data_IF_345445098986
#
_entry.id   IF_345445098986
#
_cell.length_a   1.000
_cell.length_b   1.000
_cell.length_c   1.000
_cell.angle_alpha   90.00
_cell.angle_beta   90.00
_cell.angle_gamma   90.00
#
_symmetry.space_group_name_H-M   'P 1'
#
loop_
_entity.id
_entity.type
_entity.pdbx_description
1 polymer ?
#
# COMPACT_ATOMS: atom_id res chain seq x y z
N UNK A 1 18.85 -25.06 39.20
CA UNK A 1 17.92 -25.92 39.77
C UNK A 1 17.03 -25.90 40.46
N UNK A 2 15.63 -24.58 39.70
CA UNK A 2 14.76 -24.46 40.14
C UNK A 2 13.75 -24.42 38.44
N UNK A 3 14.21 -26.02 37.79
CA UNK A 3 13.60 -26.41 36.99
C UNK A 3 12.67 -27.53 36.33
N UNK A 4 12.99 -28.88 37.92
CA UNK A 4 12.80 -29.95 37.71
C UNK A 4 11.64 -30.38 38.72
N UNK A 5 11.05 -29.11 39.07
CA UNK A 5 9.33 -29.19 39.97
C UNK A 5 8.47 -29.19 39.47
N UNK A 6 8.31 -29.27 38.06
CA UNK A 6 6.76 -28.51 37.44
C UNK A 6 6.30 -29.70 36.25
N UNK A 7 6.92 -30.77 36.48
CA UNK A 7 6.52 -32.23 35.19
C UNK A 7 6.00 -33.49 36.13
N UNK A 8 5.41 -32.79 37.43
CA UNK A 8 4.68 -33.95 38.14
C UNK A 8 3.37 -33.16 38.93
N UNK A 9 2.32 -32.80 37.29
CA UNK A 9 0.98 -33.09 37.77
C UNK A 9 0.21 -32.27 36.39
N UNK A 10 0.31 -32.77 35.59
CA UNK A 10 -0.57 -32.19 34.59
C UNK A 10 -0.96 -33.73 33.02
N UNK A 11 -1.63 -34.82 33.86
CA UNK A 11 -2.73 -35.50 33.09
C UNK A 11 -4.22 -34.41 32.50
N UNK A 12 -4.16 -34.96 31.24
CA UNK A 12 -5.55 -34.88 30.79
C UNK A 12 -5.59 -33.09 30.36
N UNK A 13 -5.56 -32.91 29.17
CA UNK A 13 -5.97 -31.78 28.08
C UNK A 13 -5.11 -31.34 27.27
N UNK A 14 -5.99 -31.19 26.22
CA UNK A 14 -5.47 -30.53 24.52
C UNK A 14 -4.60 -29.15 24.98
N UNK A 15 -5.38 -28.18 26.18
CA UNK A 15 -4.41 -27.20 26.18
C UNK A 15 -2.90 -27.13 26.62
N UNK A 16 -2.63 -28.14 27.57
CA UNK A 16 -1.44 -28.62 28.09
C UNK A 16 0.14 -28.92 26.77
N UNK A 17 -0.67 -29.02 25.78
CA UNK A 17 0.65 -29.59 24.80
C UNK A 17 0.70 -28.33 24.09
N UNK A 18 -0.13 -27.07 23.96
CA UNK A 18 0.03 -26.22 23.31
C UNK A 18 0.63 -25.46 24.14
N UNK A 19 0.55 -25.06 25.32
CA UNK A 19 1.26 -24.33 26.15
C UNK A 19 2.93 -24.66 26.39
N UNK A 20 3.37 -26.03 26.48
CA UNK A 20 4.74 -25.70 26.30
C UNK A 20 5.53 -26.73 24.92
N UNK A 21 4.34 -26.25 23.18
CA UNK A 21 5.18 -25.54 22.25
C UNK A 21 5.29 -24.11 21.95
N UNK A 22 4.39 -23.77 22.70
CA UNK A 22 4.50 -22.18 22.74
C UNK A 22 6.03 -21.63 23.39
N UNK A 23 6.28 -22.42 24.74
CA UNK A 23 7.10 -22.01 25.75
C UNK A 23 8.32 -22.94 24.57
N UNK A 24 8.51 -23.74 23.84
CA UNK A 24 9.42 -24.20 23.34
C UNK A 24 9.65 -23.13 22.21
N UNK A 25 8.70 -22.45 21.35
CA UNK A 25 9.39 -21.83 20.57
C UNK A 25 10.01 -20.31 20.83
N UNK A 26 9.71 -19.90 22.44
CA UNK A 26 10.28 -18.61 22.84
C UNK A 26 11.42 -18.90 22.77
N UNK A 27 11.85 -20.05 23.72
CA UNK A 27 13.71 -20.47 23.89
C UNK A 27 14.31 -20.87 22.57
N UNK A 28 13.32 -21.14 21.67
CA UNK A 28 14.28 -21.21 20.48
C UNK A 28 14.51 -19.53 19.81
N UNK A 29 14.08 -18.56 20.19
CA UNK A 29 13.42 -17.29 19.77
C UNK A 29 15.38 -16.50 20.13
N UNK A 30 15.12 -16.59 21.81
CA UNK A 30 16.09 -16.49 22.71
C UNK A 30 17.83 -16.94 22.39
N UNK A 31 18.19 -18.13 21.59
CA UNK A 31 19.21 -18.39 21.23
C UNK A 31 19.48 -17.93 19.66
N UNK A 32 18.41 -17.38 18.74
CA UNK A 32 19.40 -16.76 17.72
C UNK A 32 19.54 -15.66 17.99
N UNK A 33 19.19 -14.40 18.85
CA UNK A 33 19.34 -13.37 19.23
C UNK A 33 20.54 -12.85 19.93
N UNK A 34 21.84 -13.31 19.96
CA UNK A 34 23.21 -13.55 20.48
C UNK A 34 23.70 -13.39 19.15
N UNK A 35 23.54 -13.36 17.36
CA UNK A 35 24.48 -13.47 16.61
C UNK A 35 23.87 -12.07 15.73
N UNK A 36 23.80 -10.97 16.02
CA UNK A 36 24.52 -9.69 14.90
C UNK A 36 24.34 -8.52 15.68
N UNK A 37 25.89 -7.80 15.95
CA UNK A 37 25.72 -7.16 16.89
C UNK A 37 26.11 -5.50 16.43
N UNK A 38 24.74 -5.29 15.20
CA UNK A 38 25.11 -3.56 14.94
C UNK A 38 23.49 -3.26 14.94
N UNK A 39 23.47 -1.94 15.60
CA UNK A 39 22.03 -1.42 15.46
C UNK A 39 21.40 -1.66 16.93
N UNK A 40 22.15 -1.71 18.15
CA UNK A 40 21.22 -1.96 19.28
C UNK A 40 20.41 -0.53 19.95
N UNK A 41 20.82 0.75 19.21
CA UNK A 41 19.39 1.87 19.57
C UNK A 41 18.62 1.76 19.74
N UNK A 42 17.51 1.05 18.88
CA UNK A 42 16.37 1.05 18.56
C UNK A 42 15.27 -0.11 19.56
N UNK A 43 16.25 -0.94 19.50
CA UNK A 43 15.36 -2.44 20.48
C UNK A 43 15.14 -2.35 21.83
N UNK A 44 16.06 -0.74 22.87
CA UNK A 44 16.33 -1.13 23.90
C UNK A 44 15.08 -0.91 24.98
N UNK A 45 14.15 -0.16 24.03
CA UNK A 45 12.95 0.56 24.79
C UNK A 45 12.30 -0.63 24.81
N UNK A 46 12.36 -1.92 24.18
CA UNK A 46 11.00 -2.66 24.06
C UNK A 46 11.09 -4.20 24.64
N UNK A 47 11.97 -3.83 25.74
CA UNK A 47 12.49 -5.53 26.38
C UNK A 47 12.34 -5.34 28.00
N UNK A 48 11.65 -4.35 28.62
CA UNK A 48 11.76 -4.61 30.33
C UNK A 48 10.72 -4.01 30.82
N UNK A 49 9.58 -5.18 30.86
CA UNK A 49 8.30 -4.67 31.71
C UNK A 49 7.25 -6.15 31.42
N UNK A 50 7.96 -6.82 31.70
CA UNK A 50 7.06 -8.76 32.48
C UNK A 50 7.65 -9.21 33.05
N UNK A 51 7.21 -8.90 34.78
CA UNK A 51 7.41 -10.37 35.49
C UNK A 51 6.69 -9.40 36.82
N UNK A 52 5.49 -10.06 37.32
CA UNK A 52 4.63 -9.71 38.65
C UNK A 52 3.45 -8.95 38.14
N UNK A 53 2.23 -9.48 37.78
CA UNK A 53 0.63 -9.03 38.68
C UNK A 53 0.40 -7.96 38.69
N UNK A 54 -1.05 -7.67 37.75
CA UNK A 54 -1.97 -6.57 38.49
C UNK A 54 -2.62 -6.27 36.91
N UNK A 55 -4.15 -6.99 37.66
CA UNK A 55 -5.25 -6.82 36.21
C UNK A 55 -5.26 -5.21 36.28
N UNK A 56 -4.44 -4.67 34.77
CA UNK A 56 -5.63 -3.70 34.11
C UNK A 56 -5.58 -3.86 32.53
N UNK A 57 -7.04 -3.70 32.01
CA UNK A 57 -7.33 -3.48 31.11
C UNK A 57 -6.85 -1.97 30.54
N UNK A 58 -5.27 -2.14 30.09
CA UNK A 58 -5.23 -0.75 29.70
C UNK A 58 -4.90 -1.15 27.84
N UNK A 59 -5.56 -0.28 27.45
CA UNK A 59 -5.76 -0.22 25.55
C UNK A 59 -4.13 0.36 25.16
N UNK A 60 -3.07 -0.83 25.40
CA UNK A 60 -2.07 -0.60 25.14
C UNK A 60 -1.59 0.28 23.31
N UNK A 61 -1.62 1.76 23.29
CA UNK A 61 -1.49 2.35 22.30
C UNK A 61 -0.74 2.15 21.50
N UNK A 62 -1.16 1.65 20.60
CA UNK A 62 -0.10 1.45 19.09
C UNK A 62 1.26 2.38 18.96
N UNK A 63 2.11 1.66 18.61
CA UNK A 63 3.14 2.64 18.90
C UNK A 63 3.29 3.47 17.56
N UNK A 64 3.90 4.67 17.88
CA UNK A 64 3.17 5.62 16.83
C UNK A 64 4.01 6.08 15.47
N UNK A 65 3.90 5.19 14.56
CA UNK A 65 4.61 5.12 13.30
C UNK A 65 4.87 6.24 12.60
N UNK A 66 5.97 6.74 12.52
CA UNK A 66 6.71 7.88 11.88
C UNK A 66 6.43 7.79 10.43
N UNK A 67 6.08 9.11 9.71
CA UNK A 67 6.71 9.09 8.60
C UNK A 67 8.25 9.39 8.65
N UNK A 68 8.83 9.06 7.42
CA UNK A 68 10.54 9.15 7.13
C UNK A 68 10.36 9.95 5.66
N UNK A 69 10.87 10.60 5.41
CA UNK A 69 11.62 11.52 4.09
C UNK A 69 12.30 10.16 3.42
N UNK A 70 11.90 10.26 1.79
CA UNK A 70 13.05 9.38 1.15
C UNK A 70 14.10 9.14 1.15
N UNK A 71 14.94 8.66 1.51
CA UNK A 71 16.42 8.79 1.48
C UNK A 71 16.67 7.76 -0.14
N UNK A 72 17.39 8.46 -1.11
CA UNK A 72 17.61 8.38 -2.61
C UNK A 72 18.82 7.28 -1.94
N UNK A 73 18.95 7.18 -3.56
CA UNK A 73 20.75 6.65 -3.84
C UNK A 73 21.84 7.13 -3.91
N UNK A 74 21.39 8.85 -4.26
CA UNK A 74 21.78 9.54 -4.27
C UNK A 74 21.58 11.40 -3.85
N UNK A 75 21.77 12.40 -2.97
CA UNK A 75 21.45 13.23 -2.61
C UNK A 75 20.90 14.23 -3.66
N UNK A 76 20.87 13.98 -5.03
CA UNK A 76 19.66 14.77 -6.39
C UNK A 76 18.92 13.88 -6.30
N UNK A 77 18.79 12.48 -6.25
CA UNK A 77 17.39 11.66 -5.65
C UNK A 77 16.13 12.19 -4.64
N UNK A 78 17.50 12.14 -3.23
CA UNK A 78 16.88 13.09 -2.01
C UNK A 78 16.32 14.41 -2.55
N UNK A 79 16.87 15.41 -3.30
CA UNK A 79 16.79 16.67 -3.17
C UNK A 79 15.35 16.65 -4.64
N UNK A 80 15.23 15.78 -6.12
CA UNK A 80 14.64 15.65 -6.60
C UNK A 80 12.65 15.28 -5.85
N UNK A 81 12.78 14.19 -4.96
CA UNK A 81 11.69 13.91 -4.06
C UNK A 81 11.33 14.73 -3.27
N UNK A 82 12.14 15.52 -2.60
CA UNK A 82 11.78 17.03 -1.95
C UNK A 82 10.60 17.94 -2.76
N UNK A 83 11.92 18.40 -3.68
CA UNK A 83 11.05 19.31 -4.88
C UNK A 83 8.84 18.63 -5.75
N UNK A 84 9.60 17.40 -5.42
CA UNK A 84 7.97 17.10 -6.16
C UNK A 84 7.13 16.79 -5.28
N UNK A 85 7.14 16.44 -4.16
CA UNK A 85 6.65 16.53 -2.27
C UNK A 85 6.36 18.16 -2.48
N UNK A 86 7.06 18.98 -2.65
CA UNK A 86 6.37 20.78 -2.37
C UNK A 86 5.76 21.08 -4.00
N UNK A 87 5.93 20.37 -4.83
CA UNK A 87 4.47 20.40 -5.81
C UNK A 87 3.34 20.06 -5.61
N UNK A 88 3.25 18.84 -4.73
CA UNK A 88 2.31 18.00 -4.61
C UNK A 88 1.46 19.10 -3.51
N UNK A 89 2.15 19.88 -2.92
CA UNK A 89 1.26 20.40 -1.77
C UNK A 89 1.17 21.56 -2.40
N UNK A 90 1.46 22.09 -2.90
CA UNK A 90 0.91 23.01 -3.84
C UNK A 90 -0.22 23.12 -4.82
N UNK A 91 0.09 21.88 -5.24
CA UNK A 91 -1.40 21.11 -5.72
C UNK A 91 -2.61 21.21 -4.52
N UNK A 92 -1.83 20.55 -3.45
CA UNK A 92 -3.24 19.78 -2.70
C UNK A 92 -3.90 21.35 -2.55
N UNK A 93 -2.90 22.56 -1.74
CA UNK A 93 -3.79 23.76 -1.83
C UNK A 93 -4.89 24.41 -3.04
N UNK A 94 -3.99 24.35 -4.11
CA UNK A 94 -4.97 24.09 -4.76
C UNK A 94 -6.64 24.32 -5.23
N UNK A 95 -6.40 22.51 -4.94
CA UNK A 95 -7.54 21.35 -4.79
C UNK A 95 -8.27 22.31 -3.86
N UNK A 96 -7.79 22.78 -2.41
CA UNK A 96 -8.57 23.04 -1.44
C UNK A 96 -9.98 24.12 -1.88
N UNK A 97 -9.40 25.12 -2.67
CA UNK A 97 -9.39 26.11 -3.35
C UNK A 97 -11.22 26.07 -4.31
N UNK A 98 -10.59 25.38 -5.49
CA UNK A 98 -11.32 24.89 -6.36
C UNK A 98 -12.53 23.57 -5.57
N UNK A 99 -12.09 22.52 -4.86
CA UNK A 99 -12.41 21.14 -4.24
C UNK A 99 -12.30 20.05 -5.27
N UNK A 100 -12.54 18.70 -4.82
CA UNK A 100 -12.39 17.77 -5.70
C UNK A 100 -12.97 16.51 -4.77
N UNK A 101 -13.31 15.87 -6.02
CA UNK A 101 -13.90 14.63 -5.59
C UNK A 101 -13.39 13.08 -5.23
N UNK A 102 -12.31 13.09 -6.05
CA UNK A 102 -11.41 11.98 -6.03
C UNK A 102 -9.90 12.16 -5.84
N UNK A 103 -9.33 11.96 -4.80
CA UNK A 103 -7.70 11.52 -4.54
C UNK A 103 -7.23 10.39 -4.88
N UNK A 104 -6.07 10.39 -5.37
CA UNK A 104 -5.33 9.16 -5.68
C UNK A 104 -3.68 9.41 -5.09
N UNK A 105 -3.58 8.14 -3.87
CA UNK A 105 -2.23 8.25 -3.09
C UNK A 105 -1.69 7.12 -3.43
N UNK A 106 -0.26 6.97 -3.34
CA UNK A 106 0.45 5.70 -3.71
C UNK A 106 1.74 5.91 -4.12
N UNK A 107 2.51 4.89 -5.14
CA UNK A 107 3.42 4.88 -5.30
C UNK A 107 3.62 5.03 -6.91
N UNK A 108 4.96 4.51 -7.82
CA UNK A 108 4.84 4.85 -9.27
C UNK A 108 3.74 3.96 -9.92
N UNK A 109 2.97 3.22 -9.57
CA UNK A 109 1.88 2.23 -10.15
C UNK A 109 0.73 3.52 -9.91
N UNK A 110 0.35 4.36 -9.31
CA UNK A 110 -0.48 5.35 -9.10
C UNK A 110 0.02 6.91 -9.86
N UNK A 111 1.25 7.06 -9.72
CA UNK A 111 2.26 8.17 -10.36
C UNK A 111 1.69 7.71 -12.44
N UNK A 112 2.02 6.68 -12.72
CA UNK A 112 1.39 6.22 -14.10
C UNK A 112 0.39 6.99 -14.46
N UNK A 113 -0.86 7.40 -13.39
CA UNK A 113 -1.86 7.86 -14.02
C UNK A 113 -1.57 9.17 -14.84
N UNK A 114 -0.50 10.15 -13.82
CA UNK A 114 -0.30 10.96 -14.89
C UNK A 114 0.97 10.99 -15.38
N UNK A 115 1.28 9.45 -16.18
CA UNK A 115 1.75 9.40 -17.72
C UNK A 115 3.47 9.66 -17.22
N UNK A 116 3.93 10.08 -15.78
CA UNK A 116 5.00 10.05 -15.15
C UNK A 116 6.08 8.92 -14.67
N UNK A 117 7.04 9.28 -14.00
CA UNK A 117 7.94 8.82 -12.97
C UNK A 117 8.64 9.41 -12.97
N UNK A 118 8.87 9.48 -11.66
CA UNK A 118 9.86 10.63 -10.53
C UNK A 118 9.05 12.16 -11.26
N UNK A 119 8.30 12.41 -11.49
CA UNK A 119 7.87 13.67 -12.02
C UNK A 119 8.16 13.81 -13.64
N UNK A 120 8.85 13.11 -14.46
CA UNK A 120 9.16 12.68 -15.57
C UNK A 120 8.65 12.37 -16.30
N UNK A 121 7.73 12.39 -17.74
CA UNK A 121 7.40 12.14 -19.02
C UNK A 121 7.76 10.72 -18.70
N UNK A 122 6.99 9.46 -18.79
CA UNK A 122 7.51 8.17 -18.78
C UNK A 122 7.08 7.58 -20.31
N UNK A 123 7.33 7.11 -21.02
CA UNK A 123 7.07 6.49 -22.27
C UNK A 123 5.83 5.39 -22.06
N UNK A 124 5.97 4.40 -21.22
CA UNK A 124 5.89 3.24 -21.08
C UNK A 124 4.68 3.72 -20.16
N UNK A 125 4.03 5.17 -19.87
CA UNK A 125 2.71 5.28 -19.02
C UNK A 125 2.07 6.26 -20.13
N UNK A 126 2.69 6.99 -21.41
CA UNK A 126 1.99 7.62 -22.40
C UNK A 126 0.68 7.46 -22.46
N UNK A 127 0.18 6.68 -22.66
CA UNK A 127 -1.27 6.59 -22.72
C UNK A 127 -2.07 6.46 -22.12
N UNK A 128 -1.98 6.22 -20.59
CA UNK A 128 -2.03 6.10 -19.14
C UNK A 128 -3.11 7.82 -19.03
N UNK A 129 -2.85 8.39 -19.24
CA UNK A 129 -3.35 9.65 -18.54
C UNK A 129 -4.67 9.68 -19.68
N UNK A 130 -4.49 9.22 -20.80
CA UNK A 130 -6.21 9.50 -21.63
C UNK A 130 -6.85 8.09 -21.00
N UNK A 131 -6.60 7.02 -20.49
CA UNK A 131 -7.04 6.11 -20.11
C UNK A 131 -7.95 6.74 -18.47
N UNK A 132 -7.11 7.09 -17.84
CA UNK A 132 -8.04 8.18 -16.66
C UNK A 132 -8.53 9.53 -17.04
N UNK A 133 -8.82 9.71 -18.13
CA UNK A 133 -9.51 10.72 -18.50
C UNK A 133 -11.19 10.32 -19.03
N UNK A 134 -10.82 9.17 -19.52
CA UNK A 134 -12.25 8.29 -20.00
C UNK A 134 -13.24 7.88 -18.25
N UNK A 135 -12.23 7.38 -17.39
CA UNK A 135 -12.79 6.68 -16.45
C UNK A 135 -12.89 8.46 -15.60
N UNK A 136 -12.39 9.26 -15.33
CA UNK A 136 -12.21 10.53 -14.19
C UNK A 136 -12.65 11.94 -14.43
N UNK A 137 -12.67 12.21 -16.35
CA UNK A 137 -12.85 13.55 -17.35
C UNK A 137 -14.05 13.93 -16.67
N UNK A 138 -15.23 13.75 -15.55
CA UNK A 138 -15.90 14.07 -15.67
C UNK A 138 -16.44 14.87 -14.19
N UNK A 139 -15.27 14.00 -13.42
CA UNK A 139 -14.98 14.65 -11.79
C UNK A 139 -13.84 15.03 -11.76
N UNK A 140 -13.50 16.17 -10.61
CA UNK A 140 -12.28 16.82 -10.10
C UNK A 140 -11.70 15.94 -9.22
N UNK A 141 -10.61 15.00 -9.73
CA UNK A 141 -9.32 14.25 -9.72
C UNK A 141 -7.79 14.56 -9.56
N UNK A 142 -7.41 14.16 -8.40
CA UNK A 142 -5.49 14.50 -8.53
C UNK A 142 -5.26 13.36 -8.16
N UNK A 143 -3.82 12.83 -8.36
CA UNK A 143 -2.88 12.20 -8.24
C UNK A 143 -1.95 12.14 -7.28
N UNK A 144 -1.90 12.11 -6.32
CA UNK A 144 -0.71 13.06 -5.49
C UNK A 144 0.64 11.88 -4.89
N UNK A 145 1.39 11.20 -5.80
CA UNK A 145 1.83 9.55 -5.95
C UNK A 145 3.07 9.96 -6.36
N UNK A 146 4.36 9.77 -5.67
CA UNK A 146 5.44 9.26 -6.11
C UNK A 146 6.28 8.28 -6.12
N UNK A 147 6.63 7.96 -7.39
CA UNK A 147 7.39 6.94 -8.29
C UNK A 147 9.09 6.42 -7.43
N UNK A 148 8.62 5.32 -6.17
CA UNK A 148 9.63 4.70 -5.26
C UNK A 148 9.13 4.76 -3.95
N UNK A 149 7.79 5.83 -3.75
CA UNK A 149 7.61 5.57 -2.10
C UNK A 149 7.05 4.34 -1.79
N UNK A 150 7.72 4.50 -0.37
CA UNK A 150 7.03 3.08 0.77
C UNK A 150 6.00 3.80 1.26
N UNK A 151 5.53 3.29 2.19
CA UNK A 151 4.65 3.23 3.24
C UNK A 151 4.91 4.37 4.29
N UNK A 152 6.64 4.52 4.79
CA UNK A 152 6.51 5.08 5.55
C UNK A 152 6.89 7.18 4.44
N UNK A 153 7.36 6.96 3.62
CA UNK A 153 7.41 8.14 2.66
C UNK A 153 5.69 8.51 2.61
N UNK A 154 5.20 8.10 2.01
CA UNK A 154 4.09 8.79 1.78
C UNK A 154 3.38 9.12 3.09
N UNK A 155 3.34 8.63 4.53
CA UNK A 155 2.87 9.15 5.54
C UNK A 155 3.27 9.99 6.11
N UNK A 156 5.11 10.31 5.96
CA UNK A 156 5.59 11.62 6.20
C UNK A 156 5.17 12.78 5.01
N UNK A 157 5.07 12.24 3.54
CA UNK A 157 4.11 13.74 2.58
C UNK A 157 3.02 14.15 3.47
N UNK A 158 1.98 13.20 3.51
CA UNK A 158 0.46 13.67 4.36
C UNK A 158 0.82 14.34 5.53
N UNK A 159 1.76 14.31 6.36
CA UNK A 159 1.85 14.71 7.67
C UNK A 159 2.68 16.11 7.25
N UNK A 160 2.84 16.19 6.25
CA UNK A 160 3.90 17.86 6.12
C UNK A 160 3.25 18.29 5.02
N UNK A 161 1.89 18.18 4.82
CA UNK A 161 1.61 19.36 3.96
C UNK A 161 0.21 18.48 2.67
N UNK A 162 0.87 17.33 2.29
CA UNK A 162 0.15 16.77 0.80
C UNK A 162 -0.85 16.14 1.19
N UNK A 163 -1.20 16.02 3.00
CA UNK A 163 -2.75 15.49 3.47
C UNK A 163 -3.82 16.03 2.96
N UNK A 164 -4.82 15.22 3.15
CA UNK A 164 -6.04 15.99 2.25
C UNK A 164 -7.45 16.64 2.85
N UNK A 165 -6.84 17.96 3.20
CA UNK A 165 -7.28 18.88 4.25
C UNK A 165 -8.16 19.55 3.56
N UNK A 166 -8.31 19.69 2.45
CA UNK A 166 -8.94 19.73 1.16
C UNK A 166 -10.69 19.03 0.96
N UNK A 167 -10.47 17.74 2.16
CA UNK A 167 -11.71 17.23 2.05
C UNK A 167 -12.38 16.43 0.90
N UNK A 168 -11.74 15.61 0.31
CA UNK A 168 -12.16 14.67 -0.87
C UNK A 168 -13.44 14.07 -0.28
N UNK A 169 -14.24 13.49 -1.19
CA UNK A 169 -15.19 12.58 -1.09
C UNK A 169 -14.70 10.97 -0.60
N UNK A 170 -13.81 11.35 -1.26
CA UNK A 170 -12.78 9.54 -1.71
C UNK A 170 -11.64 9.89 -1.78
N UNK A 171 -10.86 9.41 -1.10
CA UNK A 171 -9.49 9.24 -1.21
C UNK A 171 -8.89 7.69 -1.93
N UNK A 172 -7.77 6.94 -2.23
CA UNK A 172 -7.96 5.79 -2.75
C UNK A 172 -6.07 5.52 -2.66
N UNK A 173 -6.12 4.91 -1.63
CA UNK A 173 -4.24 4.16 -1.26
C UNK A 173 -4.38 3.14 -2.29
N UNK A 174 -3.48 3.00 -2.96
CA UNK A 174 -1.95 1.88 -3.43
C UNK A 174 -0.73 2.43 -2.74
N UNK A 175 -0.66 1.59 -1.86
CA UNK A 175 1.35 1.90 -1.55
C UNK A 175 1.54 0.63 -0.50
N UNK A 176 3.28 0.53 -0.81
CA UNK A 176 3.54 -0.53 -0.01
C UNK A 176 4.30 -1.82 -0.76
N UNK A 177 3.75 -1.74 -1.91
CA UNK A 177 5.22 -2.74 -3.05
C UNK A 177 6.70 -2.14 -2.86
N UNK A 178 6.85 -1.30 -2.96
CA UNK A 178 8.48 -1.10 -2.68
C UNK A 178 8.71 -1.53 -1.00
N UNK A 179 7.95 -1.25 -0.34
CA UNK A 179 8.73 -1.39 1.30
C UNK A 179 9.23 -2.86 1.05
N UNK A 180 8.67 -3.86 0.10
CA UNK A 180 9.10 -5.17 0.14
C UNK A 180 10.42 -5.64 -1.03
N UNK A 181 10.79 -4.43 -1.69
CA UNK A 181 11.95 -4.31 -2.22
C UNK A 181 12.99 -3.41 -2.08
N UNK A 182 12.66 -2.36 -1.14
CA UNK A 182 13.84 -1.59 -0.66
C UNK A 182 14.82 -1.88 0.07
N UNK A 183 16.06 -2.05 -0.22
CA UNK A 183 16.96 -2.05 0.87
C UNK A 183 17.36 -1.69 1.97
N UNK A 184 16.75 -0.06 1.91
CA UNK A 184 16.85 1.06 2.58
C UNK A 184 15.97 0.62 3.64
N UNK A 185 14.96 0.14 3.37
CA UNK A 185 14.19 -0.27 5.11
C UNK A 185 14.54 -1.92 5.01
N UNK A 186 15.42 -2.06 4.30
CA UNK A 186 15.87 -3.95 4.70
C UNK A 186 14.83 -5.21 5.05
N UNK A 187 13.73 -5.26 4.77
CA UNK A 187 12.45 -5.93 4.97
C UNK A 187 12.98 -7.25 4.75
N UNK A 188 12.53 -8.30 5.67
CA UNK A 188 13.02 -9.45 5.76
C UNK A 188 11.99 -10.32 4.84
N UNK A 189 12.50 -10.38 3.60
CA UNK A 189 10.84 -11.19 2.70
C UNK A 189 11.00 -12.60 3.19
N UNK A 190 12.01 -13.50 3.62
CA UNK A 190 11.81 -14.56 3.91
C UNK A 190 11.22 -15.03 5.26
N UNK A 191 10.79 -13.81 5.55
CA UNK A 191 9.78 -13.17 7.20
C UNK A 191 8.39 -12.62 6.62
N UNK A 192 8.02 -13.01 5.70
CA UNK A 192 6.62 -12.58 5.11
C UNK A 192 5.33 -12.06 5.77
N UNK A 193 5.57 -12.87 6.82
CA UNK A 193 4.55 -12.49 8.08
C UNK A 193 4.16 -11.31 8.87
N UNK A 194 5.92 -10.95 9.13
CA UNK A 194 6.43 -9.87 9.69
C UNK A 194 6.64 -9.00 8.76
N UNK A 195 7.53 -8.88 7.57
CA UNK A 195 7.23 -8.04 6.66
C UNK A 195 5.95 -7.46 5.98
N UNK A 196 4.86 -8.34 6.19
CA UNK A 196 3.74 -8.20 5.47
C UNK A 196 2.88 -7.21 6.70
N UNK A 197 2.85 -7.39 8.25
CA UNK A 197 2.41 -7.33 8.89
C UNK A 197 3.11 -5.40 9.18
N UNK A 198 4.37 -5.15 8.89
CA UNK A 198 5.18 -4.02 9.02
C UNK A 198 4.74 -3.25 7.88
N UNK A 199 4.48 -3.49 6.37
CA UNK A 199 3.80 -2.96 5.32
C UNK A 199 3.26 -2.12 5.71
N UNK A 200 1.51 -3.38 6.39
CA UNK A 200 0.70 -2.89 6.57
C UNK A 200 0.16 -1.90 7.42
N UNK A 201 1.23 -1.72 8.80
CA UNK A 201 0.90 -0.68 9.45
C UNK A 201 1.93 0.56 9.12
N UNK A 202 2.45 0.65 8.85
CA UNK A 202 2.36 2.24 7.68
C UNK A 202 1.79 2.59 6.71
N UNK A 203 1.17 1.98 6.02
CA UNK A 203 -0.27 2.11 5.30
C UNK A 203 -1.49 2.63 5.81
N UNK A 204 -1.77 1.59 7.26
CA UNK A 204 -2.84 2.29 8.01
C UNK A 204 -2.19 3.58 8.73
N UNK A 205 -1.14 3.73 9.45
CA UNK A 205 -1.17 4.96 10.04
C UNK A 205 -1.03 6.12 9.07
N UNK A 206 -0.59 5.93 7.45
CA UNK A 206 -0.89 6.81 6.42
C UNK A 206 -2.45 7.21 5.83
N UNK A 207 -3.50 6.35 6.41
CA UNK A 207 -5.01 6.12 6.34
C UNK A 207 -5.19 6.88 7.54
N UNK A 208 -4.78 6.48 8.34
CA UNK A 208 -5.22 7.38 9.84
C UNK A 208 -4.99 8.89 9.53
N UNK A 209 -3.28 9.24 9.42
CA UNK A 209 -3.18 10.45 9.23
C UNK A 209 -4.09 11.37 8.42
N UNK A 210 -4.35 10.58 7.47
CA UNK A 210 -5.37 11.63 6.09
C UNK A 210 -6.84 11.30 6.53
N UNK A 211 -7.41 10.27 7.85
CA UNK A 211 -8.90 10.54 8.30
C UNK A 211 -8.92 11.76 9.53
N UNK A 212 -7.86 11.71 9.95
CA UNK A 212 -7.31 12.66 10.94
C UNK A 212 -7.79 14.30 10.57
N UNK A 213 -7.13 14.42 9.04
CA UNK A 213 -7.39 15.91 8.25
C UNK A 213 -8.87 16.03 7.82
N UNK A 214 -9.61 15.12 7.28
CA UNK A 214 -11.03 15.15 6.67
C UNK A 214 -12.02 13.95 7.55
N UNK A 215 -12.69 14.66 8.17
CA UNK A 215 -13.49 14.29 8.87
C UNK A 215 -14.91 13.35 8.09
N UNK A 216 -15.01 13.96 6.82
CA UNK A 216 -15.90 13.51 5.41
C UNK A 216 -15.37 12.60 4.55
N UNK A 217 -14.05 12.31 4.38
CA UNK A 217 -13.43 11.18 3.22
C UNK A 217 -13.80 10.21 3.49
N UNK A 218 -13.84 8.93 2.55
CA UNK A 218 -14.17 7.83 2.95
C UNK A 218 -12.66 7.23 2.33
N UNK A 219 -12.02 6.39 2.51
CA UNK A 219 -10.44 5.60 2.08
C UNK A 219 -10.84 4.58 1.18
N UNK A 220 -10.29 4.32 0.21
CA UNK A 220 -10.44 2.88 0.12
C UNK A 220 -8.66 2.66 0.35
N UNK A 221 -8.58 1.56 0.25
CA UNK A 221 -7.01 0.72 0.54
C UNK A 221 -7.18 -0.23 0.01
N UNK A 222 -6.12 -0.05 -1.69
CA UNK A 222 -6.09 -1.10 -2.16
C UNK A 222 -5.09 -1.99 -2.12
N UNK A 223 -5.97 -3.30 -2.71
CA UNK A 223 -4.45 -4.44 -2.54
C UNK A 223 -3.22 -4.41 -2.86
N UNK A 224 -2.00 -4.69 -2.55
CA UNK A 224 -0.86 -4.55 -3.31
C UNK A 224 -1.00 -5.44 -4.47
N UNK A 225 -0.92 -4.81 -6.06
CA UNK A 225 -1.03 -5.46 -7.07
C UNK A 225 0.16 -6.72 -7.13
N UNK A 226 0.36 -7.81 -7.77
CA UNK A 226 1.06 -8.78 -7.90
C UNK A 226 2.51 -8.14 -8.91
N UNK A 227 3.37 -8.91 -8.47
CA UNK A 227 4.33 -8.75 -8.92
C UNK A 227 5.47 -9.90 -9.17
N UNK A 228 6.17 -9.57 -10.24
CA UNK A 228 7.07 -10.60 -10.69
C UNK A 228 8.78 -10.30 -9.74
N UNK A 229 9.65 -11.04 -10.58
CA UNK A 229 11.05 -11.03 -10.11
C UNK A 229 11.55 -9.54 -10.49
N UNK A 230 12.06 -9.00 -10.23
CA UNK A 230 13.19 -8.03 -10.92
C UNK A 230 14.74 -8.08 -11.01
N UNK A 231 15.10 -9.33 -10.95
CA UNK A 231 16.65 -9.84 -11.08
C UNK A 231 17.44 -11.22 -12.20
N UNK A 232 18.37 -10.96 -11.96
CA UNK A 232 19.01 -11.98 -13.07
C UNK A 232 19.15 -12.91 -12.92
N UNK A 233 18.46 -13.99 -11.84
CA UNK A 233 18.44 -15.25 -11.66
C UNK A 233 16.92 -15.86 -12.39
N UNK A 234 15.97 -15.32 -12.22
CA UNK A 234 14.71 -15.73 -12.74
C UNK A 234 14.75 -15.91 -14.83
N UNK A 235 14.62 -17.19 -14.84
CA UNK A 235 14.46 -17.38 -15.90
C UNK A 235 13.45 -16.70 -16.52
N UNK A 236 12.93 -16.04 -17.85
CA UNK A 236 12.09 -15.26 -18.69
C UNK A 236 10.62 -15.78 -18.39
N UNK A 237 10.57 -17.09 -18.14
CA UNK A 237 9.07 -17.66 -17.84
C UNK A 237 8.50 -17.28 -16.26
N UNK A 238 10.08 -17.47 -15.57
CA UNK A 238 9.44 -16.78 -13.99
C UNK A 238 9.12 -15.74 -13.54
N UNK A 239 9.98 -14.62 -14.38
CA UNK A 239 9.29 -13.21 -14.21
C UNK A 239 7.79 -12.77 -14.19
N UNK A 240 6.96 -13.81 -15.07
CA UNK A 240 5.26 -13.26 -14.58
C UNK A 240 4.69 -14.84 -13.93
N UNK A 241 5.79 -15.83 -13.41
CA UNK A 241 4.73 -16.53 -12.92
C UNK A 241 4.11 -16.21 -11.28
N UNK A 242 2.84 -16.39 -10.97
CA UNK A 242 2.54 -16.40 -9.67
C UNK A 242 1.87 -18.10 -9.09
N UNK A 243 2.65 -17.80 -7.57
CA UNK A 243 3.20 -17.10 -7.00
C UNK A 243 4.52 -16.82 -7.05
N UNK A 244 5.09 -15.53 -7.18
CA UNK A 244 6.49 -15.49 -7.02
C UNK A 244 7.47 -15.42 -5.88
N UNK A 245 8.52 -14.80 -6.05
CA UNK A 245 9.06 -15.06 -4.24
C UNK A 245 8.68 -14.07 -3.39
N UNK A 246 8.05 -12.50 -4.16
CA UNK A 246 7.17 -11.80 -3.45
C UNK A 246 5.68 -11.76 -3.22
N UNK A 247 5.34 -12.85 -3.80
CA UNK A 247 3.57 -13.47 -3.19
C UNK A 247 3.38 -13.33 -1.96
N UNK A 248 4.57 -14.27 -1.35
CA UNK A 248 3.94 -14.64 0.32
C UNK A 248 3.85 -13.17 1.12
N UNK A 249 5.17 -12.53 0.81
CA UNK A 249 4.48 -11.17 1.59
C UNK A 249 3.52 -10.56 1.12
N UNK A 250 3.39 -10.40 -0.38
CA UNK A 250 2.10 -9.42 -0.81
C UNK A 250 0.93 -9.95 -0.01
N UNK A 251 0.87 -11.19 -0.16
CA UNK A 251 -0.42 -11.80 0.43
C UNK A 251 -0.54 -11.18 2.13
N UNK A 252 0.55 -11.98 2.74
CA UNK A 252 0.81 -11.17 4.10
C UNK A 252 0.04 -9.45 4.38
N UNK A 253 0.72 -8.83 3.23
CA UNK A 253 0.38 -7.51 3.42
C UNK A 253 -1.15 -7.57 2.96
N UNK A 254 -1.41 -7.57 2.14
CA UNK A 254 -3.12 -7.35 1.93
C UNK A 254 -3.99 -8.30 2.82
N UNK A 255 -4.19 -9.62 3.64
CA UNK A 255 -4.60 -9.55 4.50
C UNK A 255 -4.64 -8.71 5.51
N UNK A 256 -3.28 -8.48 5.96
CA UNK A 256 -3.35 -7.54 7.49
C UNK A 256 -4.03 -5.71 6.81
N UNK A 257 -4.12 -5.29 6.05
CA UNK A 257 -4.71 -4.14 4.52
C UNK A 257 -6.27 -4.80 5.43
N UNK A 258 -6.83 -5.59 4.72
CA UNK A 258 -8.02 -5.80 4.92
C UNK A 258 -8.65 -6.11 5.77
N UNK A 259 -7.88 -6.90 7.06
CA UNK A 259 -8.41 -7.02 8.90
C UNK A 259 -8.16 -5.48 9.15
N UNK A 260 -7.18 -4.57 9.14
CA UNK A 260 -7.68 -2.91 9.49
C UNK A 260 -8.47 -2.19 8.89
N UNK A 261 -9.34 -2.26 7.55
CA UNK A 261 -10.45 -2.22 7.18
C UNK A 261 -11.54 -2.92 7.51
N UNK A 262 -11.64 -3.65 8.18
CA UNK A 262 -13.12 -4.74 8.60
C UNK A 262 -13.56 -4.19 9.37
N UNK A 263 -14.75 -3.61 9.83
CA UNK A 263 -15.49 -2.90 11.23
C UNK A 263 -15.40 -1.12 10.78
N UNK A 264 -14.00 -0.63 9.92
CA UNK A 264 -14.26 0.30 9.85
C UNK A 264 -15.07 1.61 8.95
N UNK A 265 -15.97 2.19 9.52
CA UNK A 265 -16.81 3.01 8.85
C UNK A 265 -16.45 3.69 7.97
N UNK A 266 -15.05 4.78 7.62
CA UNK A 266 -14.54 5.19 6.64
C UNK A 266 -13.69 4.47 5.93
N UNK A 267 -13.45 3.58 6.03
CA UNK A 267 -11.94 2.85 5.25
C UNK A 267 -12.71 1.29 4.86
N UNK A 268 -12.54 1.39 3.15
CA UNK A 268 -12.74 0.18 2.71
C UNK A 268 -11.54 -0.93 1.81
N UNK A 269 -11.34 -1.89 1.73
CA UNK A 269 -10.19 -2.24 1.21
C UNK A 269 -10.87 -3.07 0.12
N UNK A 270 -10.13 -2.59 -0.87
CA UNK A 270 -10.21 -3.57 -2.43
C UNK A 270 -9.45 -4.24 -3.13
N UNK A 271 -10.10 -5.24 -3.78
CA UNK A 271 -9.13 -6.19 -4.33
C UNK A 271 -9.42 -6.55 -5.66
N UNK A 272 -8.61 -6.03 -6.59
CA UNK A 272 -9.08 -5.76 -7.98
C UNK A 272 -7.66 -6.50 -9.32
N UNK A 273 -6.77 -7.33 -8.17
CA UNK A 273 -5.57 -7.80 -8.45
C UNK A 273 -5.82 -9.21 -9.74
N UNK A 274 -7.15 -9.44 -9.85
CA UNK A 274 -7.62 -10.30 -10.37
C UNK A 274 -7.60 -10.02 -11.76
N UNK A 275 -7.71 -8.91 -12.27
CA UNK A 275 -7.47 -8.07 -13.79
C UNK A 275 -6.40 -8.61 -14.39
N UNK A 276 -5.67 -8.59 -14.08
CA UNK A 276 -4.37 -8.15 -13.98
C UNK A 276 -3.54 -9.76 -14.28
N UNK A 277 -4.26 -10.49 -14.08
CA UNK A 277 -3.81 -12.05 -14.10
C UNK A 277 -4.18 -13.02 -15.27
N UNK A 278 -3.48 -13.90 -15.79
CA UNK A 278 -3.98 -14.89 -16.65
C UNK A 278 -3.91 -16.36 -16.08
N UNK A 279 -4.33 -17.37 -17.06
CA UNK A 279 -3.97 -18.96 -16.65
C UNK A 279 -2.79 -18.71 -17.49
N UNK A 280 -1.35 -19.46 -16.86
CA UNK A 280 -0.11 -19.50 -17.25
C UNK A 280 -0.38 -20.75 -18.55
N UNK A 281 1.02 -20.54 -19.45
CA UNK A 281 0.82 -21.36 -20.56
C UNK A 281 1.57 -23.34 -19.92
N UNK A 282 1.56 -23.77 -18.80
CA UNK A 282 1.77 -25.03 -18.29
C UNK A 282 1.11 -25.29 -17.32
N UNK A 283 0.88 -23.97 -16.42
CA UNK A 283 -0.17 -24.59 -15.03
C UNK A 283 0.13 -23.17 -14.48
N UNK A 284 -0.77 -23.14 -13.30
CA UNK A 284 -1.09 -22.07 -12.44
C UNK A 284 -1.64 -20.73 -12.80
N UNK A 285 -1.16 -19.66 -12.06
CA UNK A 285 -1.86 -17.82 -12.76
C UNK A 285 0.19 -17.64 -13.11
N UNK A 286 -0.32 -16.83 -14.03
CA UNK A 286 0.64 -15.74 -14.10
C UNK A 286 0.08 -14.03 -14.18
N UNK A 287 1.04 -13.23 -14.16
CA UNK A 287 0.53 -11.82 -14.30
C UNK A 287 0.90 -11.62 -15.82
N UNK A 288 -0.43 -10.97 -16.13
CA UNK A 288 -0.35 -11.07 -17.84
C UNK A 288 0.83 -9.58 -18.49
N UNK A 289 1.65 -10.68 -19.61
CA UNK A 289 2.52 -9.40 -19.86
C UNK A 289 1.73 -8.77 -20.86
N UNK A 290 0.52 -8.83 -21.57
CA UNK A 290 0.31 -7.96 -22.27
C UNK A 290 -0.39 -6.69 -21.04
N UNK A 291 -0.69 -6.82 -20.00
CA UNK A 291 -1.20 -5.81 -19.35
C UNK A 291 0.25 -5.45 -18.42
N UNK A 292 0.91 -6.05 -18.18
CA UNK A 292 1.96 -5.73 -17.00
C UNK A 292 3.22 -6.07 -17.50
N UNK A 293 3.82 -5.58 -19.16
CA UNK A 293 4.95 -6.10 -19.59
C UNK A 293 6.17 -6.23 -19.10
N UNK A 294 6.01 -5.54 -17.15
CA UNK A 294 7.95 -5.22 -16.41
C UNK A 294 7.09 -6.27 -15.50
N UNK A 295 6.41 -6.98 -15.04
CA UNK A 295 5.77 -7.90 -14.14
C UNK A 295 5.61 -6.80 -12.75
N UNK A 296 5.21 -5.16 -12.87
CA UNK A 296 5.04 -4.79 -12.05
C UNK A 296 4.40 -3.49 -12.00
N UNK A 297 4.71 -2.75 -13.28
CA UNK A 297 3.51 -1.57 -14.09
C UNK A 297 2.44 -1.91 -14.58
N UNK A 298 1.18 -1.65 -14.41
CA UNK A 298 -0.04 -1.61 -15.74
C UNK A 298 0.34 -0.47 -16.54
N UNK A 299 0.39 -0.93 -18.03
CA UNK A 299 0.41 -0.18 -18.65
C UNK A 299 -1.12 -0.11 -19.08
N UNK A 300 -1.17 1.15 -20.45
CA UNK A 300 -3.00 2.15 -20.38
C UNK A 300 -4.00 0.44 -20.34
N UNK A 301 -3.72 -0.54 -20.91
CA UNK A 301 -4.63 -1.28 -21.37
C UNK A 301 -5.13 -2.28 -19.77
N UNK A 302 -3.87 -2.52 -19.43
CA UNK A 302 -4.03 -3.01 -17.65
C UNK A 302 -4.68 -1.97 -16.78
N UNK A 303 -4.03 -0.24 -17.06
CA UNK A 303 -4.71 0.33 -16.00
C UNK A 303 -6.45 0.35 -15.80
N UNK A 304 -7.10 0.37 -17.37
CA UNK A 304 -8.01 0.53 -17.47
C UNK A 304 -9.17 -0.48 -17.09
N UNK A 305 -8.66 -1.71 -17.18
CA UNK A 305 -9.53 -3.12 -16.57
C UNK A 305 -9.28 -2.77 -15.04
N UNK A 306 -8.45 -2.59 -14.55
CA UNK A 306 -7.83 -1.98 -12.67
C UNK A 306 -8.96 -0.98 -12.66
N UNK A 307 -9.25 0.36 -13.18
CA UNK A 307 -10.01 1.28 -12.92
C UNK A 307 -11.11 0.72 -12.93
N UNK A 308 -11.82 -0.05 -14.06
CA UNK A 308 -12.97 -0.48 -14.17
C UNK A 308 -13.48 -1.56 -13.18
N UNK A 309 -12.70 -2.20 -12.53
CA UNK A 309 -12.85 -3.20 -10.86
C UNK A 309 -13.02 -1.99 -9.89
N UNK A 310 -12.39 -0.99 -9.96
CA UNK A 310 -12.25 0.16 -8.95
C UNK A 310 -13.46 0.98 -9.16
N UNK A 311 -14.32 1.25 -10.13
CA UNK A 311 -15.21 2.05 -10.26
C UNK A 311 -16.23 1.75 -9.84
N UNK A 312 -16.30 -0.17 -9.68
CA UNK A 312 -17.72 -0.38 -8.96
C UNK A 312 -17.69 0.10 -7.46
N UNK A 313 -16.81 -0.27 -6.94
CA UNK A 313 -16.20 1.00 -5.37
C UNK A 313 -16.30 1.99 -5.09
N UNK A 314 -16.47 2.91 -6.20
CA UNK A 314 -16.28 4.39 -6.12
C UNK A 314 -17.44 4.63 -6.71
N UNK A 315 -18.35 3.83 -6.93
CA UNK A 315 -19.88 4.54 -7.25
C UNK A 315 -20.66 4.84 -6.15
N UNK A 316 -20.56 4.77 -4.59
CA UNK A 316 -21.23 4.99 -3.63
C UNK A 316 -20.69 6.44 -3.21
N UNK A 317 -19.66 6.86 -3.64
CA UNK A 317 -19.22 8.37 -3.29
C UNK A 317 -18.70 9.06 -4.56
N UNK A 318 -19.03 9.19 -5.54
CA UNK A 318 -18.82 9.73 -6.71
C UNK A 318 -20.25 9.96 -7.38
N UNK A 319 -20.30 11.28 -7.89
CA UNK A 319 -21.42 11.67 -8.74
C UNK A 319 -21.50 10.19 -10.20
N UNK A 320 -22.80 10.14 -10.69
CA UNK A 320 -22.84 9.26 -11.71
C UNK A 320 -22.22 9.78 -12.76
N UNK A 321 -21.71 9.59 -13.54
CA UNK A 321 -21.08 9.70 -15.31
C UNK A 321 -22.35 10.30 -16.22
N UNK A 322 -22.83 11.16 -16.24
CA UNK A 322 -23.77 11.88 -16.76
C UNK A 322 -23.14 11.16 -17.91
N UNK A 323 -24.25 10.28 -18.98
CA UNK A 323 -23.77 9.62 -20.10
C UNK A 323 -24.19 11.45 -21.25
N UNK A 324 -23.02 11.86 -21.81
CA UNK A 324 -23.50 12.25 -22.85
C UNK A 324 -24.82 11.91 -23.46
N UNK A 325 -25.46 13.02 -22.90
CA UNK A 325 -26.70 12.89 -23.90
C UNK A 325 -26.67 12.93 -25.05
N UNK A 326 -27.31 11.52 -25.95
CA UNK A 326 -27.27 11.48 -27.16
C UNK A 326 -28.38 12.27 -27.24
N UNK A 327 -28.42 13.80 -27.37
CA UNK A 327 -29.85 13.78 -27.43
C UNK A 327 -30.02 15.26 -28.26
N UNK A 328 -29.43 14.83 -29.81
CA UNK A 328 -30.18 15.66 -30.83
C UNK A 328 -29.70 17.27 -30.80
N UNK A 329 -28.21 17.86 -30.56
CA UNK A 329 -27.78 18.34 -31.36
C UNK A 329 -28.52 19.11 -32.76
N UNK A 330 -29.83 19.97 -33.08
CA UNK A 330 -30.23 20.52 -34.27
C UNK A 330 -28.95 21.89 -34.29
N UNK A 331 -28.84 21.86 -35.16
CA UNK A 331 -27.64 22.87 -36.00
C UNK A 331 -28.17 24.52 -35.38
N UNK A 332 -27.60 24.81 -34.65
CA UNK A 332 -27.79 26.56 -34.22
C UNK A 332 -27.53 27.10 -35.63
N UNK A 333 -28.30 28.06 -36.04
CA UNK A 333 -28.02 28.69 -37.34
C UNK A 333 -27.34 30.12 -37.46
N UNK A 334 -26.54 30.38 -37.91
CA UNK A 334 -25.40 31.60 -38.30
C UNK A 334 -26.54 32.43 -38.70
N UNK A 335 -26.13 33.71 -37.85
CA UNK A 335 -27.08 34.65 -38.47
C UNK A 335 -25.97 35.30 -39.26
N UNK A 336 -26.77 36.01 -40.80
CA UNK A 336 -25.79 36.92 -41.22
C UNK A 336 -24.54 37.35 -41.40
#
# INVERSE_FOLDING_TARGET
MAAAAALHTCSIGHSCKLLVATLMLLLAASAILLRNSKHRSAAHQLGRGFIAGTTQSGSQALPVVQGEPRKGRTPAEEQLWLQLHNMYVAEAQQLAQKGVDLVFYGDSITEAMRGTTMGYPNEKHAATPAVVQRHYGHIRMAALSLAGDTTLNLLWRVQNGEGPAFSPKVAVLLIGTNDLTNPVYALDTNNPIETGAIVAAGAVAAVQAMLRQSARMHVIMLAITPRGERFAFASAADKYSQPSRLSPAIAATNMQLKRAADGQERVTYVDCNAVLLKQGATSGMQIDPELMPDSLHPNAKGMDLYLDCLDQHLKPYLPVKRGLDVATSRPIGVPH
#
